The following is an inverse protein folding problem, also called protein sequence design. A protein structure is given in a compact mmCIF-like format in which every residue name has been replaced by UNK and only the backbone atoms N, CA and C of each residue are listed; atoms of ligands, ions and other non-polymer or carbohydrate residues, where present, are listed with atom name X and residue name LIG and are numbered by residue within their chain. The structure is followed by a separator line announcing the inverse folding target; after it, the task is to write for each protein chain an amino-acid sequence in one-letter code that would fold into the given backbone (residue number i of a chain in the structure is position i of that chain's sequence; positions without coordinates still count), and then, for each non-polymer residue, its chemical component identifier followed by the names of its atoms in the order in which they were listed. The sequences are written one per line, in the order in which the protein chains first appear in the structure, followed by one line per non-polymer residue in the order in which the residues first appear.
data_IF_488871135445
#
_entry.id   IF_488871135445
#
_cell.length_a   1.000
_cell.length_b   1.000
_cell.length_c   1.000
_cell.angle_alpha   90.00
_cell.angle_beta   90.00
_cell.angle_gamma   90.00
#
_symmetry.space_group_name_H-M   'P 1'
#
loop_
_entity.id
_entity.type
_entity.pdbx_description
1 polymer ?
#
# COMPACT_ATOMS: atom_id res chain seq x y z
N UNK A 1 -18.79 2.32 -40.09
CA UNK A 1 -19.46 2.75 -38.79
C UNK A 1 -19.76 1.16 -37.89
N UNK A 2 -19.38 1.40 -36.46
CA UNK A 2 -19.15 0.33 -35.88
C UNK A 2 -20.93 0.00 -35.75
N UNK A 3 -21.21 -1.69 -35.58
CA UNK A 3 -22.45 -2.02 -35.20
C UNK A 3 -22.93 -1.47 -34.20
N UNK A 4 -24.20 -1.51 -33.60
CA UNK A 4 -24.56 -1.54 -32.34
C UNK A 4 -23.69 -2.29 -31.11
N UNK A 5 -23.49 -3.55 -31.56
CA UNK A 5 -22.99 -4.85 -31.01
C UNK A 5 -21.58 -4.73 -30.94
N UNK A 6 -21.14 -3.80 -31.44
CA UNK A 6 -19.42 -3.75 -31.12
C UNK A 6 -19.13 -2.95 -30.05
N UNK A 7 -20.28 -1.30 -29.98
CA UNK A 7 -20.09 -0.44 -29.24
C UNK A 7 -20.36 -0.92 -27.69
N UNK A 8 -21.46 -2.24 -27.73
CA UNK A 8 -21.76 -2.58 -26.38
C UNK A 8 -20.53 -3.41 -26.07
N UNK A 9 -20.08 -4.11 -26.72
CA UNK A 9 -18.69 -4.89 -26.58
C UNK A 9 -17.46 -4.30 -26.05
N UNK A 10 -17.44 -2.64 -26.32
CA UNK A 10 -16.58 -2.31 -26.26
C UNK A 10 -16.44 -1.40 -25.27
N UNK A 11 -18.00 -0.91 -24.57
CA UNK A 11 -18.31 -0.48 -23.15
C UNK A 11 -18.19 -1.61 -21.98
N UNK A 12 -18.39 -3.41 -22.27
CA UNK A 12 -17.97 -4.02 -21.29
C UNK A 12 -16.58 -4.47 -21.24
N UNK A 13 -15.99 -4.35 -22.32
CA UNK A 13 -14.25 -4.44 -22.10
C UNK A 13 -13.88 -3.11 -21.40
N UNK A 14 -14.19 -1.86 -21.62
CA UNK A 14 -13.73 -0.72 -20.43
C UNK A 14 -14.21 -0.66 -19.14
N UNK A 15 -15.65 -1.64 -18.97
CA UNK A 15 -16.30 -1.69 -17.28
C UNK A 15 -15.30 -3.48 -16.90
N UNK A 16 -14.61 -4.25 -17.66
CA UNK A 16 -13.94 -4.96 -16.73
C UNK A 16 -12.41 -4.35 -16.88
N UNK A 17 -12.22 -3.75 -17.59
CA UNK A 17 -10.82 -2.99 -17.41
C UNK A 17 -11.10 -1.68 -15.98
N UNK A 18 -11.73 -1.18 -16.10
CA UNK A 18 -11.87 -0.55 -14.36
C UNK A 18 -11.82 -1.00 -13.37
N UNK A 19 -12.81 -1.84 -13.64
CA UNK A 19 -13.11 -3.34 -12.45
C UNK A 19 -11.49 -3.64 -11.83
N UNK A 20 -10.65 -4.00 -13.12
CA UNK A 20 -9.62 -4.44 -12.72
C UNK A 20 -9.11 -3.02 -12.21
N UNK A 21 -8.65 -2.26 -12.95
CA UNK A 21 -8.02 -0.98 -11.95
C UNK A 21 -8.60 -0.75 -10.63
N UNK A 22 -10.07 -0.93 -9.97
CA UNK A 22 -10.10 -0.96 -9.06
C UNK A 22 -9.69 -2.11 -7.98
N UNK A 23 -9.68 -3.53 -8.46
CA UNK A 23 -9.44 -4.31 -7.62
C UNK A 23 -7.58 -3.95 -7.17
N UNK A 24 -7.01 -3.38 -8.10
CA UNK A 24 -5.44 -3.53 -7.82
C UNK A 24 -5.58 -1.91 -7.05
N UNK A 25 -6.43 -0.60 -7.09
CA UNK A 25 -6.24 0.46 -6.01
C UNK A 25 -6.64 -0.14 -4.64
N UNK A 26 -7.30 -0.84 -4.64
CA UNK A 26 -7.90 -1.22 -3.59
C UNK A 26 -7.15 -2.54 -2.56
N UNK A 27 -6.60 -2.85 -3.53
CA UNK A 27 -5.49 -3.69 -2.73
C UNK A 27 -4.18 -3.00 -2.66
N UNK A 28 -3.85 -2.17 -3.06
CA UNK A 28 -2.55 -1.39 -2.77
C UNK A 28 -2.89 -0.45 -1.58
N UNK A 29 -4.21 -0.08 -1.59
CA UNK A 29 -4.75 0.71 -0.12
C UNK A 29 -4.86 0.13 1.01
N UNK A 30 -4.86 -1.61 0.72
CA UNK A 30 -4.99 -2.33 2.06
C UNK A 30 -3.51 -2.51 1.98
N UNK A 31 -2.99 -2.22 1.24
CA UNK A 31 -1.31 -2.61 1.96
C UNK A 31 -0.85 -1.40 2.43
N UNK A 32 -0.70 -0.43 1.47
CA UNK A 32 -0.62 1.01 2.31
C UNK A 32 -0.99 0.64 3.56
N UNK A 33 -2.01 1.05 4.15
CA UNK A 33 -2.68 0.68 5.62
C UNK A 33 -2.46 -0.42 6.48
N UNK A 34 -1.40 -1.53 6.04
CA UNK A 34 -0.60 -2.74 6.35
C UNK A 34 0.74 -2.06 6.63
N UNK A 35 1.15 -1.39 5.68
CA UNK A 35 2.60 -0.92 5.77
C UNK A 35 2.53 0.57 6.99
N UNK A 36 1.55 0.46 6.93
CA UNK A 36 2.01 1.97 7.55
C UNK A 36 1.73 1.32 9.30
N UNK A 37 0.45 0.19 9.38
CA UNK A 37 0.43 0.11 11.31
C UNK A 37 1.61 -0.66 11.49
N UNK A 38 2.54 -1.44 10.48
CA UNK A 38 3.52 -1.81 10.87
C UNK A 38 5.07 -0.97 11.04
N UNK A 39 4.63 0.26 10.26
CA UNK A 39 5.49 1.40 10.68
C UNK A 39 5.68 2.16 11.88
N UNK A 40 4.58 2.08 12.06
CA UNK A 40 3.75 3.23 13.66
C UNK A 40 4.50 2.28 14.66
N UNK A 41 3.75 0.35 14.62
CA UNK A 41 4.42 -0.23 15.47
C UNK A 41 6.19 -0.25 15.69
N UNK A 42 6.90 -0.14 14.74
CA UNK A 42 8.47 -0.06 14.75
C UNK A 42 8.64 0.97 15.26
N UNK A 43 8.42 2.14 15.09
CA UNK A 43 8.97 3.65 15.17
C UNK A 43 8.31 3.66 16.79
N UNK A 44 6.82 3.49 16.57
CA UNK A 44 6.50 3.65 18.09
C UNK A 44 6.61 2.69 19.22
N UNK A 45 6.69 1.63 18.65
CA UNK A 45 7.69 0.55 19.79
C UNK A 45 9.12 0.74 20.03
N UNK A 46 9.67 1.62 19.42
CA UNK A 46 11.02 2.33 19.14
C UNK A 46 11.32 3.03 20.42
N UNK A 47 10.21 4.19 20.39
CA UNK A 47 10.40 5.65 21.18
C UNK A 47 9.53 4.79 22.26
N UNK A 48 8.25 3.89 22.35
CA UNK A 48 8.43 3.50 24.24
C UNK A 48 9.31 2.71 24.88
N UNK A 49 10.58 1.67 24.14
CA UNK A 49 11.41 1.28 24.49
C UNK A 49 12.68 2.31 25.24
N UNK A 50 12.74 3.29 24.32
CA UNK A 50 13.71 4.45 24.38
C UNK A 50 13.55 5.31 25.97
N UNK A 51 12.02 5.27 25.68
CA UNK A 51 11.10 6.41 27.10
C UNK A 51 10.97 5.59 28.38
N UNK A 52 10.80 4.22 28.39
CA UNK A 52 11.21 3.01 29.35
C UNK A 52 12.38 2.59 30.06
N UNK A 53 13.45 3.44 28.58
CA UNK A 53 14.99 3.02 29.25
C UNK A 53 15.03 3.80 29.93
N UNK A 54 14.69 5.52 29.53
CA UNK A 54 14.87 6.96 30.10
C UNK A 54 14.22 6.78 31.60
N UNK A 55 12.95 6.86 31.42
CA UNK A 55 12.44 6.57 32.88
C UNK A 55 12.95 5.65 33.75
N UNK A 56 13.42 4.76 33.59
CA UNK A 56 14.20 3.68 34.44
C UNK A 56 15.43 4.10 34.88
N UNK A 57 16.71 4.82 33.77
CA UNK A 57 17.37 5.74 34.50
C UNK A 57 17.33 7.04 35.05
N UNK A 58 16.50 7.77 34.79
CA UNK A 58 16.12 9.20 35.02
C UNK A 58 15.52 9.39 36.55
N UNK A 59 14.48 8.47 36.71
CA UNK A 59 13.15 8.57 37.63
C UNK A 59 13.82 7.89 39.14
N UNK A 60 15.10 7.28 38.67
CA UNK A 60 15.38 6.80 40.29
C UNK A 60 16.33 7.53 40.64
N UNK A 61 16.52 7.80 42.25
CA UNK A 61 18.44 8.07 42.46
C UNK A 61 19.25 7.09 42.06
N UNK A 62 20.20 7.83 42.32
CA UNK A 62 21.72 7.24 41.89
C UNK A 62 22.10 5.73 42.84
N UNK A 63 21.41 5.61 43.78
CA UNK A 63 21.78 4.55 45.10
C UNK A 63 20.48 3.34 44.62
N UNK A 64 20.03 3.67 43.83
CA UNK A 64 19.07 2.64 43.33
C UNK A 64 19.08 2.41 41.79
N UNK A 65 20.30 2.72 41.30
CA UNK A 65 20.73 1.99 39.99
C UNK A 65 21.37 0.26 40.56
N UNK A 66 20.16 -0.55 41.09
CA UNK A 66 20.63 -2.21 40.60
C UNK A 66 20.96 -2.42 39.44
N UNK A 67 21.46 -3.40 39.22
CA UNK A 67 22.19 -4.59 38.39
C UNK A 67 20.76 -4.78 37.76
N UNK A 68 20.12 -4.67 37.86
CA UNK A 68 18.65 -5.29 37.20
C UNK A 68 18.10 -4.21 36.31
N UNK A 69 17.82 -3.11 37.03
CA UNK A 69 17.60 -1.76 36.05
C UNK A 69 18.55 -1.53 35.05
N UNK A 70 19.90 -1.43 34.87
CA UNK A 70 20.56 -1.23 33.66
C UNK A 70 20.45 -1.93 33.37
N UNK A 71 20.10 -3.93 33.53
CA UNK A 71 20.09 -4.87 31.85
C UNK A 71 18.64 -4.10 31.38
N UNK A 72 18.02 -4.07 32.06
CA UNK A 72 16.07 -3.93 31.23
C UNK A 72 16.68 -2.40 30.83
N UNK A 73 17.22 -1.39 31.26
CA UNK A 73 17.32 0.09 30.58
C UNK A 73 18.33 -0.53 28.95
N UNK A 74 19.54 -1.39 29.12
CA UNK A 74 20.34 -1.31 27.70
C UNK A 74 19.64 -2.27 27.17
N UNK A 75 18.95 -3.58 27.34
CA UNK A 75 17.70 -4.29 26.86
C UNK A 75 16.80 -3.59 25.64
N UNK A 76 16.28 -2.54 26.31
CA UNK A 76 15.68 -1.77 25.31
C UNK A 76 15.67 -0.98 24.38
N UNK A 77 17.36 -0.13 24.86
CA UNK A 77 17.67 0.74 24.03
C UNK A 77 18.34 -0.20 22.62
N UNK A 78 19.08 -1.28 22.96
CA UNK A 78 19.31 -2.62 22.26
C UNK A 78 17.74 -3.02 20.97
N UNK A 79 17.00 -3.28 21.94
CA UNK A 79 15.43 -3.46 20.74
C UNK A 79 14.94 -2.24 20.14
N UNK A 80 15.40 -0.99 20.49
CA UNK A 80 14.78 -0.06 20.06
C UNK A 80 15.88 0.57 18.99
N UNK A 81 17.26 0.27 19.11
CA UNK A 81 18.20 0.16 17.79
C UNK A 81 17.95 -1.10 16.93
N UNK A 82 17.26 -2.17 17.37
CA UNK A 82 16.87 -3.40 16.16
C UNK A 82 15.79 -3.17 15.29
N UNK A 83 14.59 -2.81 16.15
CA UNK A 83 13.51 -2.01 15.63
C UNK A 83 13.32 -0.89 14.42
N UNK A 84 14.51 0.02 14.79
CA UNK A 84 15.04 1.44 13.91
C UNK A 84 15.62 0.89 12.68
N UNK A 85 16.84 0.04 12.74
CA UNK A 85 17.47 -1.06 12.60
C UNK A 85 16.70 -1.50 11.28
N UNK A 86 15.58 -1.80 11.92
CA UNK A 86 14.58 -3.14 10.44
C UNK A 86 13.62 -2.09 9.70
N UNK A 87 13.14 -1.10 10.36
CA UNK A 87 12.39 -0.11 9.69
C UNK A 87 13.65 0.44 8.45
N UNK A 88 14.47 1.15 8.57
CA UNK A 88 15.31 1.23 7.60
C UNK A 88 15.92 0.05 6.99
N UNK A 89 16.21 -1.33 7.04
CA UNK A 89 16.90 -2.00 6.44
C UNK A 89 15.49 -2.76 5.04
N UNK A 90 14.29 -2.63 5.80
CA UNK A 90 13.11 -2.97 5.13
C UNK A 90 12.39 -2.00 3.95
N UNK A 91 13.27 -0.87 4.12
CA UNK A 91 13.07 0.41 2.49
C UNK A 91 11.63 0.32 3.34
N UNK A 92 10.46 0.74 4.43
CA UNK A 92 9.62 0.79 4.54
C UNK A 92 9.00 1.94 4.26
N UNK A 93 9.79 3.17 3.81
CA UNK A 93 9.12 4.43 3.83
C UNK A 93 9.28 4.72 1.99
N UNK A 94 10.42 3.63 1.50
CA UNK A 94 10.23 3.97 -0.07
C UNK A 94 8.75 2.93 -0.26
N UNK A 95 9.09 1.86 0.23
CA UNK A 95 7.74 0.83 0.11
C UNK A 95 6.04 1.61 -0.12
N UNK A 96 6.45 2.25 1.39
CA UNK A 96 5.10 3.01 1.51
C UNK A 96 4.28 4.35 0.39
N UNK A 97 5.72 4.68 0.12
CA UNK A 97 5.84 5.80 -0.87
C UNK A 97 5.46 5.16 -2.61
N UNK A 98 5.90 4.39 -2.87
CA UNK A 98 5.68 3.87 -4.27
C UNK A 98 4.41 2.81 -4.17
N UNK A 99 4.03 2.16 -2.93
CA UNK A 99 2.48 1.73 -2.83
C UNK A 99 1.56 2.65 -3.25
N UNK A 100 1.94 3.93 -2.95
CA UNK A 100 0.48 5.41 -2.72
C UNK A 100 0.55 5.96 -4.15
N UNK A 101 1.98 5.66 -4.91
CA UNK A 101 1.95 6.27 -6.32
C UNK A 101 1.53 5.34 -6.99
N UNK A 102 1.18 4.04 -6.90
CA UNK A 102 0.87 3.13 -7.66
C UNK A 102 -0.83 2.93 -7.22
N UNK A 103 -0.98 3.32 -6.45
CA UNK A 103 -2.52 3.30 -6.25
C UNK A 103 -3.27 4.19 -6.27
N UNK A 104 -2.34 5.39 -6.55
CA UNK A 104 -2.98 7.10 -7.35
C UNK A 104 -2.99 7.03 -8.87
N UNK A 105 -1.72 5.86 -9.76
CA UNK A 105 -2.30 5.64 -10.67
C UNK A 105 -3.07 4.83 -11.08
N UNK A 106 -3.27 4.01 -10.29
CA UNK A 106 -5.24 3.15 -10.61
C UNK A 106 -6.09 3.64 -10.18
N UNK A 107 -6.40 4.75 -9.60
CA UNK A 107 -7.41 5.22 -9.00
C UNK A 107 -7.77 6.43 -10.68
N UNK A 108 -6.40 6.70 -11.11
CA UNK A 108 -6.55 7.39 -12.41
C UNK A 108 -7.16 6.81 -13.75
N UNK A 109 -6.52 6.06 -13.69
CA UNK A 109 -6.78 4.67 -14.60
C UNK A 109 -8.53 4.64 -14.52
N UNK A 110 -8.39 3.86 -13.36
CA UNK A 110 -9.58 3.73 -12.95
C UNK A 110 -11.28 4.91 -13.40
N UNK A 111 -10.85 6.06 -13.30
CA UNK A 111 -11.47 7.08 -13.42
C UNK A 111 -11.83 7.68 -14.89
N UNK A 112 -10.51 7.58 -15.44
CA UNK A 112 -10.48 7.22 -17.19
C UNK A 112 -11.14 6.55 -17.77
N UNK A 113 -10.75 5.41 -17.04
CA UNK A 113 -12.16 4.20 -18.30
C UNK A 113 -13.45 4.47 -17.96
N UNK A 114 -13.56 4.60 -16.60
CA UNK A 114 -14.85 4.92 -16.23
C UNK A 114 -15.80 6.13 -17.13
N UNK A 115 -14.99 7.33 -16.95
CA UNK A 115 -15.47 8.57 -18.02
C UNK A 115 -15.35 8.15 -19.34
N UNK A 116 -14.60 7.43 -19.76
CA UNK A 116 -14.44 6.75 -21.19
C UNK A 116 -15.50 6.56 -22.15
N UNK A 117 -16.48 5.47 -21.00
CA UNK A 117 -18.05 4.94 -21.32
C UNK A 117 -19.01 5.67 -21.98
N UNK A 118 -19.32 6.98 -21.77
CA UNK A 118 -19.71 8.01 -22.90
C UNK A 118 -18.85 8.57 -24.29
N UNK A 119 -18.04 8.32 -24.16
CA UNK A 119 -17.47 8.51 -25.88
C UNK A 119 -17.93 8.21 -26.84
N UNK A 120 -17.45 8.22 -28.05
CA UNK A 120 -17.35 7.69 -29.39
C UNK A 120 -16.43 6.59 -29.88
N UNK A 121 -16.93 5.54 -29.86
CA UNK A 121 -16.58 4.09 -30.39
C UNK A 121 -14.70 3.75 -30.53
N UNK A 122 -14.25 5.74 -31.35
CA UNK A 122 -12.94 5.33 -31.51
C UNK A 122 -12.30 6.14 -30.15
N UNK A 123 -13.09 7.04 -29.53
CA UNK A 123 -12.30 7.38 -27.93
C UNK A 123 -12.13 6.44 -27.00
N UNK A 124 -13.02 5.51 -27.23
CA UNK A 124 -13.36 4.30 -26.09
C UNK A 124 -11.97 3.37 -26.23
N UNK A 125 -12.15 3.24 -27.50
CA UNK A 125 -10.53 2.33 -28.35
C UNK A 125 -9.82 2.66 -27.97
N UNK A 126 -9.20 4.16 -27.94
CA UNK A 126 -7.86 4.87 -27.98
C UNK A 126 -7.76 4.60 -26.42
N UNK A 127 -8.78 4.92 -25.52
CA UNK A 127 -8.74 4.81 -24.17
C UNK A 127 -8.64 3.94 -23.52
N UNK A 128 -9.25 2.69 -23.71
CA UNK A 128 -8.81 1.26 -23.57
C UNK A 128 -7.26 0.77 -23.79
N UNK A 129 -6.56 1.03 -25.21
CA UNK A 129 -5.68 0.45 -25.21
C UNK A 129 -4.86 0.98 -24.55
N UNK A 130 -4.46 2.48 -23.90
CA UNK A 130 -3.69 3.76 -23.53
C UNK A 130 -3.94 3.43 -21.75
N UNK A 131 -5.28 2.43 -21.48
CA UNK A 131 -4.61 2.43 -20.21
C UNK A 131 -4.63 0.60 -20.02
N UNK A 132 -4.90 -0.07 -20.87
CA UNK A 132 -4.10 -1.12 -21.49
C UNK A 132 -2.18 -1.34 -21.24
N UNK A 133 -1.85 -0.43 -21.94
CA UNK A 133 -0.72 0.00 -21.90
C UNK A 133 -0.20 0.59 -20.72
N UNK A 134 -0.67 1.49 -20.30
CA UNK A 134 -0.46 2.06 -18.86
C UNK A 134 -0.65 1.28 -17.77
N UNK A 135 -1.66 0.28 -17.76
CA UNK A 135 -1.82 -0.95 -16.54
C UNK A 135 -0.20 -2.15 -16.91
N UNK A 136 0.33 -2.17 -18.01
CA UNK A 136 1.47 -3.23 -18.60
C UNK A 136 2.90 -2.68 -17.25
N UNK A 137 2.83 -0.90 -18.18
CA UNK A 137 3.90 -0.60 -17.60
C UNK A 137 3.86 -0.40 -15.89
N UNK A 138 3.00 0.10 -15.39
CA UNK A 138 2.57 0.25 -14.10
C UNK A 138 3.29 -0.92 -13.24
N UNK A 139 2.31 -2.38 -14.04
CA UNK A 139 3.22 -3.93 -13.18
C UNK A 139 4.93 -4.40 -13.69
N UNK A 140 5.22 -3.21 -14.31
CA UNK A 140 6.78 -3.79 -14.71
C UNK A 140 7.27 -3.07 -14.26
N UNK A 141 7.15 -1.72 -14.05
CA UNK A 141 7.90 -0.79 -13.31
C UNK A 141 7.82 -0.99 -11.29
N UNK A 142 6.71 -1.62 -11.29
CA UNK A 142 6.56 -2.04 -9.97
C UNK A 142 7.52 -2.36 -9.33
N UNK A 143 8.02 -1.55 -7.98
CA UNK A 143 9.06 -2.33 -7.23
C UNK A 143 8.33 -2.97 -5.88
N UNK A 144 7.04 -2.56 -5.59
CA UNK A 144 6.60 -3.14 -4.70
C UNK A 144 5.06 -3.83 -5.42
N UNK A 145 4.59 -4.46 -4.56
CA UNK A 145 3.40 -5.30 -5.17
C UNK A 145 2.86 -5.92 -3.63
N UNK A 146 2.01 -5.69 -3.94
CA UNK A 146 0.54 -6.24 -2.49
C UNK A 146 0.25 -7.69 -2.68
N UNK A 147 0.80 -8.34 -1.46
CA UNK A 147 0.71 -9.66 -1.54
C UNK A 147 -0.86 -10.94 -2.06
N UNK A 148 -0.79 -12.27 -2.22
CA UNK A 148 -1.39 -12.41 -3.40
C UNK A 148 -3.38 -12.58 -2.53
N UNK A 149 -2.47 -12.45 -1.44
CA UNK A 149 -3.98 -12.84 0.03
C UNK A 149 -4.71 -11.01 -0.06
N UNK A 150 -3.51 -10.15 -0.23
CA UNK A 150 -4.71 -8.88 0.04
C UNK A 150 -5.60 -8.65 -1.14
N UNK A 151 -4.94 -9.38 -2.52
CA UNK A 151 -5.15 -9.17 -4.07
C UNK A 151 -7.41 -9.79 -3.80
N UNK A 152 -6.42 -11.47 -3.50
CA UNK A 152 -7.85 -12.27 -3.00
C UNK A 152 -9.12 -11.64 -2.19
N UNK A 153 -8.49 -11.38 -1.21
CA UNK A 153 -9.66 -10.06 -0.42
C UNK A 153 -10.53 -9.46 -1.03
N UNK A 154 -9.68 -8.66 -1.94
CA UNK A 154 -10.13 -7.33 -2.57
C UNK A 154 -11.38 -8.38 -3.43
N UNK A 155 -11.13 -9.28 -4.37
CA UNK A 155 -11.67 -9.97 -5.39
C UNK A 155 -12.87 -10.39 -4.81
N UNK A 156 -12.50 -10.55 -3.70
CA UNK A 156 -13.66 -11.98 -3.10
C UNK A 156 -14.54 -10.30 -2.34
N UNK A 157 -14.17 -9.21 -2.03
CA UNK A 157 -15.12 -8.20 -1.19
C UNK A 157 -15.99 -7.52 -2.90
N UNK A 158 -15.17 -7.13 -3.89
CA UNK A 158 -16.08 -6.77 -5.52
C UNK A 158 -16.88 -7.78 -5.44
N UNK A 159 -17.07 -8.82 -5.63
CA UNK A 159 -18.00 -10.60 -6.02
C UNK A 159 -19.45 -10.22 -5.19
N UNK A 160 -19.28 -9.72 -3.74
CA UNK A 160 -20.17 -10.01 -2.52
C UNK A 160 -21.08 -8.36 -3.25
N UNK A 161 -20.57 -7.45 -3.42
CA UNK A 161 -20.91 -6.63 -3.22
C UNK A 161 -21.66 -5.85 -5.14
N UNK A 162 -21.07 -6.51 -6.31
CA UNK A 162 -21.52 -6.41 -7.42
C UNK A 162 -22.00 -7.93 -8.21
#
# INVERSE_FOLDING_TARGET
MPGEGDLNKMIELLKQKELACRIEKEAYQRWVDLITLIRFSMIGGAALLIGTALFNILMRPLDYLTTQNTIIAVSCSFLAVLLAGLHIALEMDEIHLESRRLQHEYELLEVKCAGAQNLKYNEMRDVYFSAQQKQLLLKSEAQTKPPKWIRQQVQLIERKFF
#
